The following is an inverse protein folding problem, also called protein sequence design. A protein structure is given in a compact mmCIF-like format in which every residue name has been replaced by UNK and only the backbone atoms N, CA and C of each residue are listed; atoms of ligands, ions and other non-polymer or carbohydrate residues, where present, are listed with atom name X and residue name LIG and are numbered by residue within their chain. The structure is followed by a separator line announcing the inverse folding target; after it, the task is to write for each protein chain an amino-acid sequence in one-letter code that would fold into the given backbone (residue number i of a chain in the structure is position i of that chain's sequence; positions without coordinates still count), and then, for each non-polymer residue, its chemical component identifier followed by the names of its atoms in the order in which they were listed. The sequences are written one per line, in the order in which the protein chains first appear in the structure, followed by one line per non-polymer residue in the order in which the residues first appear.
data_IF_892318679425
#
_entry.id   IF_892318679425
#
_cell.length_a   1.000
_cell.length_b   1.000
_cell.length_c   1.000
_cell.angle_alpha   90.00
_cell.angle_beta   90.00
_cell.angle_gamma   90.00
#
_symmetry.space_group_name_H-M   'P 1'
#
loop_
_entity.id
_entity.type
_entity.pdbx_description
1 polymer ?
#
# COMPACT_ATOMS: atom_id res chain seq x y z
N UNK A 1 -0.80 28.80 5.69
CA UNK A 1 -0.80 28.19 7.02
C UNK A 1 -0.78 26.84 7.23
N UNK A 2 0.15 26.03 7.88
CA UNK A 2 0.17 24.23 7.66
C UNK A 2 -1.10 23.88 8.33
N UNK A 3 -1.83 22.86 8.17
CA UNK A 3 -2.53 22.34 8.27
C UNK A 3 -2.94 21.59 9.45
N UNK A 4 -2.90 21.26 10.33
CA UNK A 4 -2.68 20.16 10.93
C UNK A 4 -3.72 18.87 11.18
N UNK A 5 -4.55 18.63 10.47
CA UNK A 5 -5.28 17.70 9.65
C UNK A 5 -4.54 17.03 8.63
N UNK A 6 -3.83 17.78 7.92
CA UNK A 6 -3.36 17.54 6.80
C UNK A 6 -1.94 16.62 7.03
N UNK A 7 -1.21 17.39 7.96
CA UNK A 7 0.46 16.51 8.48
C UNK A 7 -0.30 15.47 9.50
N UNK A 8 -1.26 15.56 9.83
CA UNK A 8 -1.72 13.93 10.70
C UNK A 8 -2.07 12.94 9.40
N UNK A 9 -2.81 13.92 8.24
CA UNK A 9 -3.57 12.47 7.48
C UNK A 9 -1.77 12.60 6.84
N UNK A 10 -0.75 13.17 6.60
CA UNK A 10 0.69 12.31 6.06
C UNK A 10 1.18 11.68 7.34
N UNK A 11 1.13 11.76 8.08
CA UNK A 11 1.60 10.75 9.07
C UNK A 11 1.26 9.34 8.77
N UNK A 12 -0.27 9.32 8.84
CA UNK A 12 -0.58 8.03 8.72
C UNK A 12 -0.70 7.54 7.50
N UNK A 13 -0.43 8.34 6.75
CA UNK A 13 0.09 7.78 5.12
C UNK A 13 1.16 7.07 4.71
N UNK A 14 2.34 8.12 5.55
CA UNK A 14 3.55 7.33 5.35
C UNK A 14 3.86 6.37 6.42
N UNK A 15 2.82 5.54 7.27
CA UNK A 15 2.73 4.60 8.57
C UNK A 15 2.19 3.47 7.53
N UNK A 16 1.12 4.09 6.70
CA UNK A 16 0.30 3.02 6.04
C UNK A 16 1.00 2.48 4.84
N UNK A 17 1.71 3.28 4.18
CA UNK A 17 2.83 3.15 2.79
C UNK A 17 3.90 2.61 3.53
N UNK A 18 4.85 2.46 4.87
CA UNK A 18 5.77 1.71 5.17
C UNK A 18 5.12 0.33 5.53
N UNK A 19 4.11 -0.02 5.82
CA UNK A 19 3.99 -0.77 5.81
C UNK A 19 3.13 -1.94 4.86
N UNK A 20 3.02 -0.98 3.65
CA UNK A 20 2.56 -1.76 2.49
C UNK A 20 3.96 -2.11 1.81
N UNK A 21 5.09 -1.30 2.05
CA UNK A 21 6.81 -1.67 1.38
C UNK A 21 7.39 -2.94 2.56
N UNK A 22 7.15 -2.98 3.47
CA UNK A 22 8.18 -3.68 4.28
C UNK A 22 7.61 -4.45 4.76
N UNK A 23 5.93 -5.11 4.69
CA UNK A 23 5.00 -6.04 5.08
C UNK A 23 3.96 -6.22 3.93
N UNK A 24 4.44 -6.77 2.69
CA UNK A 24 3.45 -7.38 1.56
C UNK A 24 2.56 -8.40 2.10
N UNK A 25 2.17 -8.87 2.63
CA UNK A 25 0.74 -9.66 3.14
C UNK A 25 -0.45 -9.41 3.39
N UNK A 26 -0.82 -8.33 3.11
CA UNK A 26 -1.55 -6.80 2.73
C UNK A 26 -2.15 -7.06 1.43
N UNK A 27 -1.15 -6.75 0.43
CA UNK A 27 -1.15 -6.85 -0.81
C UNK A 27 -1.46 -8.40 -1.40
N UNK A 28 -0.93 -9.59 -0.60
CA UNK A 28 -0.69 -10.77 -1.01
C UNK A 28 -2.42 -11.09 -0.51
N UNK A 29 -3.06 -10.98 0.24
CA UNK A 29 -4.54 -10.85 0.35
C UNK A 29 -4.76 -10.29 -0.80
N UNK A 30 -5.05 -9.05 -1.46
CA UNK A 30 -5.88 -7.98 -2.31
C UNK A 30 -5.66 -8.96 -3.58
N UNK A 31 -4.15 -9.39 -3.78
CA UNK A 31 -3.74 -9.76 -4.84
C UNK A 31 -4.45 -10.85 -5.45
N UNK A 32 -4.22 -11.96 -4.70
CA UNK A 32 -4.88 -13.13 -4.41
C UNK A 32 -6.78 -13.29 -4.57
N UNK A 33 -7.05 -12.36 -3.85
CA UNK A 33 -8.90 -11.63 -4.19
C UNK A 33 -9.32 -11.24 -5.72
N UNK A 34 -8.26 -10.32 -6.18
CA UNK A 34 -8.07 -9.96 -7.12
C UNK A 34 -7.82 -11.23 -8.62
N UNK A 35 -7.01 -11.61 -8.44
CA UNK A 35 -6.62 -12.97 -9.17
C UNK A 35 -7.68 -14.05 -9.44
N UNK A 36 -8.72 -14.01 -8.27
CA UNK A 36 -9.70 -15.20 -7.70
C UNK A 36 -10.45 -14.76 -8.63
N UNK A 37 -10.88 -12.97 -8.42
CA UNK A 37 -12.02 -12.55 -9.49
C UNK A 37 -11.88 -13.09 -11.21
N UNK A 38 -12.53 -13.78 -11.58
CA UNK A 38 -12.56 -14.30 -13.20
C UNK A 38 -11.79 -15.45 -13.30
N UNK A 39 -11.03 -16.27 -12.02
CA UNK A 39 -10.80 -17.44 -11.81
C UNK A 39 -11.56 -18.88 -11.00
N UNK A 40 -12.02 -20.04 -11.76
CA UNK A 40 -12.08 -20.85 -10.41
C UNK A 40 -11.53 -21.15 -9.55
N UNK A 41 -10.42 -20.42 -9.17
CA UNK A 41 -9.01 -21.01 -7.91
C UNK A 41 -9.69 -20.21 -6.44
N UNK A 42 -9.65 -20.66 -5.53
CA UNK A 42 -9.49 -19.73 -4.39
C UNK A 42 -8.87 -19.01 -4.16
N UNK A 43 -8.64 -17.70 -3.89
CA UNK A 43 -7.94 -16.73 -3.25
C UNK A 43 -6.60 -17.43 -2.12
N UNK A 44 -7.01 -18.64 -1.46
CA UNK A 44 -5.63 -19.69 -0.47
C UNK A 44 -5.07 -19.55 -1.41
N UNK A 45 -5.65 -20.84 -2.55
CA UNK A 45 -4.69 -21.66 -3.51
C UNK A 45 -3.82 -21.20 -4.60
N UNK A 46 -3.76 -19.81 -4.53
CA UNK A 46 -3.54 -18.99 -5.81
C UNK A 46 -1.61 -18.24 -4.26
N UNK A 47 -0.47 -18.81 -5.50
CA UNK A 47 0.87 -18.54 -4.99
C UNK A 47 0.74 -17.57 -5.45
N UNK A 48 1.83 -16.59 -4.27
CA UNK A 48 2.17 -15.08 -4.16
C UNK A 48 3.27 -14.84 -5.30
N UNK A 49 2.98 -14.53 -6.26
CA UNK A 49 3.68 -14.22 -7.49
C UNK A 49 5.15 -12.81 -6.99
N UNK A 50 5.89 -13.13 -7.77
CA UNK A 50 6.87 -11.73 -7.09
C UNK A 50 6.49 -10.64 -7.56
N UNK A 51 5.36 -10.75 -9.01
CA UNK A 51 5.05 -9.48 -9.50
C UNK A 51 4.22 -8.94 -8.19
N UNK A 52 3.30 -9.50 -7.94
CA UNK A 52 2.63 -8.84 -6.23
C UNK A 52 2.96 -8.10 -5.16
N UNK A 53 4.15 -8.79 -4.75
CA UNK A 53 5.16 -8.17 -3.97
C UNK A 53 5.70 -7.17 -4.30
N UNK A 54 5.72 -7.16 -5.63
CA UNK A 54 7.00 -6.09 -6.19
C UNK A 54 6.08 -4.91 -6.34
N UNK A 55 4.60 -4.83 -6.95
CA UNK A 55 3.47 -4.12 -6.90
C UNK A 55 3.00 -3.18 -5.25
N UNK A 56 3.13 -4.19 -4.42
CA UNK A 56 3.09 -3.74 -2.93
C UNK A 56 3.85 -2.86 -2.86
N UNK A 57 4.92 -3.05 -2.73
CA UNK A 57 6.64 -2.18 -2.87
C UNK A 57 6.39 -1.27 -3.10
N UNK A 58 6.36 -0.91 -4.33
CA UNK A 58 5.90 0.71 -5.04
C UNK A 58 5.25 0.83 -5.11
N UNK A 59 3.56 0.50 -4.85
CA UNK A 59 2.77 1.32 -4.30
C UNK A 59 2.63 1.65 -2.39
N UNK A 60 3.22 0.97 -1.86
CA UNK A 60 3.51 1.45 -0.60
C UNK A 60 4.88 2.51 -0.92
N UNK A 61 5.80 2.31 -1.25
CA UNK A 61 6.34 3.69 -1.54
C UNK A 61 5.89 4.96 -1.83
N UNK A 62 5.17 5.11 -3.23
CA UNK A 62 4.66 5.97 -3.49
C UNK A 62 3.59 6.73 -2.44
N UNK A 63 2.97 5.53 -1.65
CA UNK A 63 2.25 5.82 -0.72
C UNK A 63 3.17 7.03 0.63
N UNK A 64 4.20 6.75 0.50
CA UNK A 64 4.67 6.97 1.44
C UNK A 64 5.32 8.48 0.83
N UNK A 65 5.91 8.53 0.18
CA UNK A 65 6.41 9.54 -0.62
C UNK A 65 4.60 10.42 -0.48
N UNK A 66 3.94 10.10 -0.94
CA UNK A 66 2.76 10.71 -0.88
C UNK A 66 2.71 11.66 0.22
N UNK A 67 2.37 10.82 1.39
CA UNK A 67 2.69 11.38 3.14
C UNK A 67 3.61 12.07 3.37
N UNK A 68 4.82 12.10 2.92
CA UNK A 68 6.10 13.13 3.31
C UNK A 68 5.18 14.20 2.43
N UNK A 69 4.76 14.32 1.78
CA UNK A 69 4.47 15.82 0.55
C UNK A 69 3.59 16.31 1.73
N UNK A 70 2.83 15.23 2.24
CA UNK A 70 1.66 16.73 3.05
C UNK A 70 2.24 16.79 4.80
N UNK A 71 3.21 15.91 5.28
CA UNK A 71 3.91 16.72 6.21
C UNK A 71 5.00 18.16 6.11
N UNK A 72 5.33 17.98 4.69
CA UNK A 72 6.77 18.62 4.77
C UNK A 72 6.16 20.12 4.14
N UNK A 73 5.09 19.83 3.50
CA UNK A 73 4.64 20.77 2.52
C UNK A 73 3.30 21.34 2.87
N UNK A 74 2.97 20.28 3.37
CA UNK A 74 0.93 21.38 4.18
C UNK A 74 0.48 20.95 2.45
N UNK A 75 0.71 20.51 1.98
CA UNK A 75 -0.13 20.65 0.47
C UNK A 75 -1.03 19.05 -0.02
#
# INVERSE_FOLDING_TARGET
MISLPLIGFGIISIFIGGMFAVYPPVMDKYSRIAQSWGTKQTAADIEMTQLSITVGRIAGVIIVFYGIRFVLLGL
#
